data_IF_412144996245
#
_entry.id   IF_412144996245
#
_cell.length_a   1.000
_cell.length_b   1.000
_cell.length_c   1.000
_cell.angle_alpha   90.00
_cell.angle_beta   90.00
_cell.angle_gamma   90.00
#
_symmetry.space_group_name_H-M   'P 1'
#
loop_
_entity.id
_entity.type
_entity.pdbx_description
1 polymer ?
#
# COMPACT_ATOMS: atom_id res chain seq x y z
N UNK A 1 -31.94 -64.91 18.67
CA UNK A 1 -32.51 -63.42 19.41
C UNK A 1 -31.89 -62.13 18.95
N UNK A 2 -31.97 -60.80 18.17
CA UNK A 2 -31.43 -60.01 18.23
C UNK A 2 -31.26 -58.68 19.10
N UNK A 3 -30.13 -58.62 19.77
CA UNK A 3 -29.83 -57.57 20.47
C UNK A 3 -30.99 -56.06 20.53
N UNK A 4 -31.20 -55.24 20.99
CA UNK A 4 -32.40 -54.49 21.32
C UNK A 4 -31.38 -53.23 20.57
N UNK A 5 -32.47 -52.45 19.74
CA UNK A 5 -31.90 -51.29 19.67
C UNK A 5 -31.22 -49.99 20.36
N UNK A 6 -31.43 -50.77 22.04
CA UNK A 6 -31.43 -49.38 22.59
C UNK A 6 -29.95 -49.93 23.57
N UNK A 7 -29.44 -51.43 23.61
CA UNK A 7 -28.66 -52.37 23.51
C UNK A 7 -27.77 -51.40 22.55
N UNK A 8 -27.46 -51.34 21.20
CA UNK A 8 -26.72 -51.23 20.48
C UNK A 8 -26.23 -49.86 20.90
N UNK A 9 -27.41 -49.13 21.12
CA UNK A 9 -26.62 -47.41 21.32
C UNK A 9 -26.23 -46.66 22.68
N UNK A 10 -26.62 -48.06 23.43
CA UNK A 10 -25.75 -47.65 25.14
C UNK A 10 -24.49 -48.45 24.87
N UNK A 11 -24.26 -49.39 24.09
CA UNK A 11 -22.86 -49.51 23.75
C UNK A 11 -22.15 -48.49 22.86
N UNK A 12 -23.04 -48.08 22.14
CA UNK A 12 -21.93 -47.06 20.98
C UNK A 12 -21.69 -45.47 22.14
N UNK A 13 -22.75 -45.71 23.11
CA UNK A 13 -22.62 -43.92 23.66
C UNK A 13 -21.44 -44.68 24.64
N UNK A 14 -21.54 -45.65 25.50
CA UNK A 14 -20.05 -46.36 26.10
C UNK A 14 -19.04 -46.30 25.36
N UNK A 15 -18.72 -46.37 24.05
CA UNK A 15 -17.66 -46.10 23.23
C UNK A 15 -17.10 -45.08 23.50
N UNK A 16 -17.80 -43.99 23.29
CA UNK A 16 -17.69 -42.50 23.24
C UNK A 16 -17.43 -42.04 24.72
N UNK A 17 -18.11 -42.82 25.54
CA UNK A 17 -17.61 -42.56 27.15
C UNK A 17 -16.20 -42.95 27.23
N UNK A 18 -15.71 -43.88 27.43
CA UNK A 18 -14.64 -44.56 26.95
C UNK A 18 -13.41 -43.66 26.34
N UNK A 19 -13.14 -42.21 27.30
CA UNK A 19 -11.67 -41.88 27.38
C UNK A 19 -11.12 -42.72 27.60
N UNK A 20 -10.29 -43.15 26.35
CA UNK A 20 -9.37 -43.96 26.12
C UNK A 20 -8.20 -43.77 26.92
N UNK A 21 -8.30 -44.24 28.13
CA UNK A 21 -7.04 -43.92 28.92
C UNK A 21 -6.08 -43.79 28.24
N UNK A 22 -5.75 -41.84 28.28
CA UNK A 22 -5.08 -41.41 26.94
C UNK A 22 -3.43 -41.76 28.04
N UNK A 23 -3.24 -43.35 27.28
CA UNK A 23 -1.78 -43.89 27.63
C UNK A 23 -0.91 -42.73 27.82
N UNK A 24 -0.10 -42.77 29.18
CA UNK A 24 0.58 -41.57 29.33
C UNK A 24 1.78 -41.86 28.40
N UNK A 25 1.93 -41.59 27.17
CA UNK A 25 2.71 -41.41 26.20
C UNK A 25 3.46 -39.78 26.83
N UNK A 26 4.20 -39.77 26.91
CA UNK A 26 4.96 -38.89 27.25
C UNK A 26 5.27 -38.01 26.16
N UNK A 27 4.14 -37.49 25.84
CA UNK A 27 4.60 -36.56 24.27
C UNK A 27 5.61 -35.90 24.49
N UNK A 28 6.74 -35.92 23.80
CA UNK A 28 8.07 -34.59 23.94
C UNK A 28 7.33 -33.35 23.91
N UNK A 29 7.92 -32.95 25.18
CA UNK A 29 7.37 -31.57 25.12
C UNK A 29 7.41 -30.41 24.28
N UNK A 30 6.11 -30.67 23.50
CA UNK A 30 6.58 -29.26 22.23
C UNK A 30 7.45 -28.14 22.21
N UNK A 31 7.79 -27.71 21.32
CA UNK A 31 9.01 -26.74 21.68
C UNK A 31 8.22 -25.01 21.20
N UNK A 32 8.58 -24.83 21.99
CA UNK A 32 7.67 -23.17 22.11
C UNK A 32 8.07 -22.58 20.43
N UNK A 33 7.46 -21.90 20.22
CA UNK A 33 7.91 -21.08 18.57
C UNK A 33 9.41 -20.27 18.95
N UNK A 34 9.73 -19.64 20.52
CA UNK A 34 11.13 -19.05 20.45
C UNK A 34 11.84 -20.04 20.28
N UNK A 35 11.71 -21.35 20.62
CA UNK A 35 13.03 -22.46 20.73
C UNK A 35 13.30 -22.70 19.09
N UNK A 36 11.95 -23.21 18.69
CA UNK A 36 11.77 -23.94 17.31
C UNK A 36 12.02 -22.87 16.41
N UNK A 37 12.14 -21.62 16.58
CA UNK A 37 12.74 -20.19 15.56
C UNK A 37 14.41 -20.34 15.49
N UNK A 38 14.72 -20.46 16.80
CA UNK A 38 16.13 -20.15 17.24
C UNK A 38 16.83 -21.50 16.68
N UNK A 39 16.06 -22.44 16.49
CA UNK A 39 16.73 -23.77 15.77
C UNK A 39 17.08 -23.96 14.72
N UNK A 40 15.87 -23.12 13.88
CA UNK A 40 16.12 -22.72 12.35
C UNK A 40 16.67 -21.79 11.83
N UNK A 41 17.10 -20.70 12.71
CA UNK A 41 18.32 -19.97 12.24
C UNK A 41 19.63 -20.62 12.25
N UNK A 42 19.95 -21.84 13.50
CA UNK A 42 21.10 -22.16 13.63
C UNK A 42 21.37 -23.11 12.48
N UNK A 43 20.31 -23.51 11.55
CA UNK A 43 20.47 -24.51 10.41
C UNK A 43 20.74 -23.47 9.10
N UNK A 44 21.02 -22.06 9.30
CA UNK A 44 20.93 -21.68 8.12
C UNK A 44 22.54 -21.71 7.59
N UNK A 45 22.55 -22.04 6.12
CA UNK A 45 24.10 -22.84 5.83
C UNK A 45 24.85 -21.67 5.10
N UNK A 46 24.18 -20.07 5.12
CA UNK A 46 24.35 -18.46 4.53
C UNK A 46 24.25 -18.00 5.46
N UNK A 47 25.29 -16.80 5.21
CA UNK A 47 25.27 -15.68 5.96
C UNK A 47 24.25 -14.86 5.49
N UNK A 48 23.30 -14.55 6.16
CA UNK A 48 21.84 -13.55 6.19
C UNK A 48 22.33 -12.12 5.86
N UNK A 49 23.23 -11.75 5.90
CA UNK A 49 23.89 -9.81 5.75
C UNK A 49 24.48 -10.08 4.77
N UNK A 50 25.02 -11.02 4.12
CA UNK A 50 25.38 -11.17 2.72
C UNK A 50 24.41 -11.28 1.58
N UNK A 51 22.96 -12.26 1.94
CA UNK A 51 22.37 -12.09 1.16
C UNK A 51 21.23 -10.92 1.14
N UNK A 52 21.02 -10.32 2.24
CA UNK A 52 20.78 -8.94 2.40
C UNK A 52 21.35 -8.01 1.45
N UNK A 53 22.34 -8.02 1.91
CA UNK A 53 23.69 -6.92 0.28
C UNK A 53 22.91 -7.42 -0.75
N UNK A 54 22.96 -8.53 -0.95
CA UNK A 54 22.92 -9.35 -2.62
C UNK A 54 21.45 -8.81 -3.12
N UNK A 55 20.21 -9.03 -2.30
CA UNK A 55 18.91 -8.43 -2.53
C UNK A 55 18.72 -6.69 -2.43
N UNK A 56 19.38 -6.29 -1.93
CA UNK A 56 19.50 -4.99 -1.82
C UNK A 56 20.27 -3.86 -3.08
N UNK A 57 20.89 -4.86 -3.54
CA UNK A 57 22.11 -4.53 -4.47
C UNK A 57 23.87 -4.07 -3.93
N UNK A 58 24.02 -4.00 -2.62
CA UNK A 58 24.82 -3.94 -2.29
C UNK A 58 25.12 -3.14 -0.99
N UNK A 59 26.16 -3.24 0.50
CA UNK A 59 25.99 -3.30 1.70
C UNK A 59 25.38 -1.61 1.69
N UNK A 60 26.12 -0.99 0.21
CA UNK A 60 25.57 1.03 0.36
C UNK A 60 24.28 0.74 0.26
N UNK A 61 23.51 0.30 -0.39
CA UNK A 61 21.91 0.32 -0.45
C UNK A 61 21.14 -0.36 0.89
N UNK A 62 21.65 -1.57 1.27
CA UNK A 62 21.48 -1.97 2.17
C UNK A 62 21.36 -0.97 3.79
N UNK A 63 22.38 -0.34 3.89
CA UNK A 63 22.71 0.84 5.26
C UNK A 63 21.99 1.94 5.25
N UNK A 64 21.27 2.53 3.72
CA UNK A 64 20.37 3.48 3.41
C UNK A 64 19.07 2.52 3.76
N UNK A 65 18.50 1.65 3.53
CA UNK A 65 17.37 0.99 3.64
C UNK A 65 17.14 0.79 5.14
N UNK A 66 18.11 0.56 5.83
CA UNK A 66 18.26 0.41 7.43
C UNK A 66 18.00 1.87 7.90
N UNK A 67 18.61 2.51 7.39
CA UNK A 67 18.42 4.30 7.51
C UNK A 67 16.96 4.53 7.72
N UNK A 68 16.60 4.04 6.42
CA UNK A 68 15.22 4.42 6.59
C UNK A 68 13.91 3.58 7.48
N UNK A 69 14.30 2.44 7.33
CA UNK A 69 13.69 1.53 8.68
C UNK A 69 13.43 2.34 10.13
N UNK A 70 14.73 2.62 10.38
CA UNK A 70 15.03 3.42 11.42
C UNK A 70 14.37 4.81 11.61
N UNK A 71 14.29 5.30 10.79
CA UNK A 71 13.62 7.01 10.84
C UNK A 71 12.26 6.74 11.06
N UNK A 72 11.44 5.57 9.99
CA UNK A 72 10.22 5.69 10.22
C UNK A 72 9.65 4.60 11.01
N UNK A 73 10.43 3.69 11.87
CA UNK A 73 10.11 3.30 13.35
C UNK A 73 9.90 4.00 14.50
N UNK A 74 11.25 5.21 14.65
CA UNK A 74 10.55 5.93 15.44
C UNK A 74 10.01 7.58 15.21
N UNK A 75 9.21 7.42 14.22
CA UNK A 75 8.55 8.54 13.61
C UNK A 75 7.43 8.12 14.25
N UNK A 76 7.07 9.13 15.11
CA UNK A 76 5.37 8.81 16.11
C UNK A 76 4.17 9.04 14.88
N UNK A 77 4.31 9.37 14.02
CA UNK A 77 3.44 9.87 12.52
C UNK A 77 3.49 8.27 11.66
N UNK A 78 4.13 7.56 12.06
CA UNK A 78 4.27 6.01 11.24
C UNK A 78 3.89 4.80 12.20
N UNK A 79 3.62 5.68 13.23
CA UNK A 79 3.07 4.40 14.38
C UNK A 79 1.66 3.92 13.19
N UNK A 80 1.86 2.36 13.36
CA UNK A 80 0.81 1.35 13.08
C UNK A 80 0.17 0.41 13.89
N UNK A 81 0.66 0.07 14.97
CA UNK A 81 0.11 -1.06 15.83
C UNK A 81 -1.25 -0.86 15.86
N UNK A 82 -1.62 0.02 16.27
CA UNK A 82 -3.06 0.38 16.22
C UNK A 82 -4.09 0.84 14.91
N UNK A 83 -3.47 0.40 14.03
CA UNK A 83 -4.53 0.59 12.46
C UNK A 83 -5.71 -0.39 12.60
N UNK A 84 -5.43 -1.52 13.07
CA UNK A 84 -7.00 -2.22 13.06
C UNK A 84 -7.81 -1.62 14.13
N UNK A 85 -7.59 -0.91 15.03
CA UNK A 85 -8.37 -0.56 15.94
C UNK A 85 -9.20 1.05 15.50
N UNK A 86 -8.37 1.62 14.85
CA UNK A 86 -8.83 3.01 14.25
C UNK A 86 -10.21 3.13 13.00
N UNK A 87 -10.92 4.10 13.01
CA UNK A 87 -11.97 4.24 12.25
C UNK A 87 -11.40 4.60 10.64
N UNK A 88 -11.83 4.57 9.60
CA UNK A 88 -11.69 4.59 8.06
C UNK A 88 -11.15 6.16 8.39
N UNK A 89 -12.34 7.03 9.13
CA UNK A 89 -11.82 8.74 9.08
C UNK A 89 -10.59 9.05 9.81
N UNK A 90 -10.29 8.36 11.16
CA UNK A 90 -8.92 8.80 11.50
C UNK A 90 -8.15 8.05 10.65
N UNK A 91 -7.65 6.74 9.83
CA UNK A 91 -7.00 6.34 8.59
C UNK A 91 -6.41 7.90 7.88
N UNK A 92 -7.69 8.01 7.37
CA UNK A 92 -8.00 9.27 6.28
C UNK A 92 -6.78 10.60 7.04
N UNK A 93 -7.21 10.87 8.16
CA UNK A 93 -6.85 12.39 8.67
C UNK A 93 -5.20 11.87 9.09
N UNK A 94 -4.83 10.96 9.61
CA UNK A 94 -3.52 10.30 9.69
C UNK A 94 -2.68 10.15 8.40
N UNK A 95 -2.87 9.77 7.79
CA UNK A 95 -2.63 9.43 5.84
C UNK A 95 -2.06 10.85 5.62
N UNK A 96 -2.89 12.04 5.92
CA UNK A 96 -2.83 13.58 5.27
C UNK A 96 -1.27 14.14 6.82
N UNK A 97 -1.36 13.73 7.90
CA UNK A 97 -0.54 14.47 8.56
C UNK A 97 1.04 13.71 8.35
N UNK A 98 1.44 12.69 7.57
CA UNK A 98 2.41 12.28 7.03
C UNK A 98 2.54 13.14 5.85
N UNK A 99 2.14 14.10 5.44
CA UNK A 99 2.52 14.28 4.14
C UNK A 99 3.95 15.48 4.76
N UNK A 100 3.25 16.24 5.24
CA UNK A 100 4.17 16.95 6.23
C UNK A 100 5.35 16.75 5.90
N UNK A 101 5.51 15.66 6.38
CA UNK A 101 7.14 14.92 7.32
C UNK A 101 8.18 14.43 5.93
N UNK A 102 6.63 14.02 4.74
CA UNK A 102 8.00 13.34 3.56
C UNK A 102 7.92 14.32 2.65
N UNK A 103 6.96 15.06 1.93
CA UNK A 103 6.78 16.19 0.93
C UNK A 103 8.47 16.96 1.10
N UNK A 104 9.05 17.04 2.31
CA UNK A 104 10.51 17.35 2.77
C UNK A 104 11.56 16.89 1.79
N UNK A 105 11.36 15.37 1.92
CA UNK A 105 12.40 14.34 1.04
C UNK A 105 12.30 14.65 -0.48
N UNK A 106 11.27 14.77 -0.80
CA UNK A 106 11.07 15.23 -2.50
C UNK A 106 11.94 16.13 -3.06
N UNK A 107 12.19 16.87 -2.55
CA UNK A 107 13.31 18.10 -2.77
C UNK A 107 14.56 17.69 -2.48
N UNK A 108 14.70 17.24 -1.50
CA UNK A 108 16.37 17.10 -0.84
C UNK A 108 16.95 15.79 -0.99
N UNK A 109 15.96 14.46 -1.56
CA UNK A 109 16.33 13.46 -1.88
C UNK A 109 16.83 13.40 -3.34
N UNK A 110 18.01 12.65 -4.05
CA UNK A 110 17.45 12.43 -5.54
C UNK A 110 16.92 11.18 -5.88
N UNK A 111 16.30 11.43 -6.87
CA UNK A 111 15.33 10.67 -6.80
C UNK A 111 15.47 8.95 -6.90
N UNK A 112 16.44 7.88 -7.03
CA UNK A 112 16.49 6.98 -6.90
C UNK A 112 16.69 6.89 -5.02
N UNK A 113 17.38 7.37 -4.47
CA UNK A 113 16.92 7.45 -2.61
C UNK A 113 16.12 7.36 -2.35
N UNK A 114 14.84 8.50 -2.91
CA UNK A 114 13.72 8.74 -2.47
C UNK A 114 12.91 7.74 -2.55
N UNK A 115 12.88 7.02 -3.87
CA UNK A 115 12.14 5.79 -4.54
C UNK A 115 12.23 4.75 -3.48
N UNK A 116 13.60 4.23 -3.04
CA UNK A 116 13.84 3.53 -1.76
C UNK A 116 13.13 3.71 -0.62
N UNK A 117 12.90 5.35 -0.23
CA UNK A 117 12.48 5.67 1.15
C UNK A 117 11.07 5.32 0.97
N UNK A 118 9.97 5.41 -0.46
CA UNK A 118 9.17 5.29 -0.69
C UNK A 118 8.71 3.27 -1.17
N UNK A 119 9.71 2.62 -1.56
CA UNK A 119 9.30 1.66 -1.20
C UNK A 119 9.55 1.03 0.24
N UNK A 120 10.39 1.45 1.22
CA UNK A 120 10.41 1.17 2.73
C UNK A 120 9.03 1.13 3.10
N UNK A 121 8.43 2.67 2.98
CA UNK A 121 7.41 2.90 3.36
C UNK A 121 5.97 2.34 2.60
N UNK A 122 6.30 1.62 1.75
CA UNK A 122 5.18 0.59 1.36
C UNK A 122 4.71 -0.48 1.83
N UNK A 123 6.09 -1.27 1.84
CA UNK A 123 5.86 -2.14 3.45
C UNK A 123 4.96 -1.75 4.73
N UNK A 124 4.59 -0.81 5.17
CA UNK A 124 5.02 -0.46 6.29
C UNK A 124 3.17 0.22 6.17
N UNK A 125 2.95 0.91 5.04
CA UNK A 125 1.71 1.79 5.14
C UNK A 125 1.74 1.66 3.75
N UNK A 126 0.85 1.37 3.05
CA UNK A 126 0.79 0.86 1.69
C UNK A 126 -0.85 2.02 1.04
N UNK A 127 -1.58 2.16 2.49
CA UNK A 127 -2.10 3.06 2.04
C UNK A 127 -1.62 4.71 2.03
N UNK A 128 -0.84 5.28 2.59
CA UNK A 128 -0.33 6.36 2.55
C UNK A 128 0.53 6.46 1.27
N UNK A 129 1.39 5.50 0.84
CA UNK A 129 2.22 5.13 -0.29
C UNK A 129 1.24 5.33 -1.82
N UNK A 130 0.16 4.76 -1.62
CA UNK A 130 -0.93 4.91 -2.60
C UNK A 130 -1.29 6.77 -2.34
N UNK A 131 -1.82 7.16 -1.59
CA UNK A 131 -2.06 8.87 -1.16
C UNK A 131 -1.37 9.54 -1.61
N UNK A 132 0.20 9.10 -1.29
CA UNK A 132 1.06 10.13 -1.78
C UNK A 132 1.32 9.83 -3.23
N UNK A 133 1.43 8.40 -3.66
CA UNK A 133 1.83 8.45 -5.27
C UNK A 133 0.92 8.88 -6.01
N UNK A 134 -0.35 9.16 -5.79
CA UNK A 134 -1.16 9.59 -6.83
C UNK A 134 -0.58 10.61 -7.53
N UNK A 135 -0.30 11.76 -6.52
CA UNK A 135 0.54 13.45 -6.73
C UNK A 135 1.48 13.41 -7.63
N UNK A 136 2.57 12.47 -6.46
CA UNK A 136 3.83 12.76 -7.04
C UNK A 136 4.39 11.55 -8.17
N UNK A 137 3.74 9.83 -8.15
CA UNK A 137 4.04 9.24 -9.25
C UNK A 137 3.38 9.98 -9.92
N UNK A 138 1.71 9.73 -10.44
CA UNK A 138 0.76 9.79 -11.34
C UNK A 138 0.81 11.65 -12.19
N UNK A 139 0.19 12.10 -10.67
CA UNK A 139 -0.33 13.86 -11.38
C UNK A 139 0.95 14.14 -12.28
N UNK A 140 2.11 14.50 -11.08
CA UNK A 140 3.39 14.95 -11.80
C UNK A 140 4.20 14.50 -12.15
N UNK A 141 4.26 12.73 -12.32
CA UNK A 141 4.71 11.86 -13.65
C UNK A 141 4.11 12.28 -15.00
N UNK A 142 2.66 12.56 -14.82
CA UNK A 142 1.97 12.99 -16.52
C UNK A 142 2.71 14.62 -16.50
N UNK A 143 2.92 14.96 -16.13
CA UNK A 143 3.29 16.63 -16.16
C UNK A 143 4.83 16.66 -16.72
N UNK A 144 5.45 15.79 -15.96
CA UNK A 144 6.58 15.60 -16.34
C UNK A 144 6.90 14.83 -18.00
N UNK A 145 6.02 14.12 -18.24
CA UNK A 145 5.41 13.13 -19.19
C UNK A 145 5.74 13.34 -20.68
N UNK A 146 4.21 14.58 -20.41
CA UNK A 146 3.88 14.62 -21.54
C UNK A 146 3.33 16.51 -21.95
N UNK A 147 3.76 16.84 -20.72
CA UNK A 147 3.56 18.54 -20.80
C UNK A 147 5.06 19.57 -21.64
N UNK A 148 4.62 20.18 -22.35
CA UNK A 148 5.73 20.83 -22.60
C UNK A 148 6.42 21.79 -21.69
N UNK A 149 8.09 22.01 -21.99
CA UNK A 149 8.79 22.48 -20.62
C UNK A 149 8.26 23.99 -20.42
N UNK A 150 7.64 24.78 -21.38
CA UNK A 150 6.67 26.04 -20.66
C UNK A 150 5.44 25.18 -20.06
N UNK A 151 4.37 24.49 -20.01
CA UNK A 151 3.58 23.54 -19.59
C UNK A 151 4.06 23.33 -17.82
N UNK A 152 5.34 22.81 -18.11
CA UNK A 152 5.77 21.87 -16.69
C UNK A 152 6.05 23.09 -15.60
N UNK A 153 6.69 24.33 -16.43
CA UNK A 153 7.33 25.39 -15.40
C UNK A 153 6.25 26.30 -14.67
N UNK A 154 5.14 26.30 -15.65
CA UNK A 154 3.82 26.91 -15.13
C UNK A 154 3.08 26.26 -13.78
N UNK A 155 3.28 24.58 -13.86
CA UNK A 155 2.02 24.07 -12.95
C UNK A 155 3.22 24.03 -11.92
N UNK A 156 4.68 23.51 -11.79
CA UNK A 156 5.60 23.97 -10.65
C UNK A 156 5.90 25.45 -10.53
N UNK A 157 5.36 26.43 -10.78
CA UNK A 157 5.50 27.92 -10.40
C UNK A 157 4.03 28.01 -9.34
N UNK A 158 3.10 27.36 -10.16
CA UNK A 158 1.72 27.01 -9.07
C UNK A 158 1.67 26.37 -8.08
N UNK A 159 2.74 25.58 -7.43
CA UNK A 159 2.99 24.88 -6.63
C UNK A 159 2.35 23.48 -6.70
N UNK A 160 2.70 22.70 -8.01
CA UNK A 160 2.34 20.96 -8.28
C UNK A 160 3.69 20.59 -7.45
N UNK A 161 5.41 21.15 -7.23
CA UNK A 161 6.76 20.48 -6.46
C UNK A 161 5.89 20.42 -4.90
N UNK A 162 5.66 21.51 -4.62
CA UNK A 162 5.63 21.83 -2.83
C UNK A 162 4.47 21.58 -2.41
N UNK A 163 3.56 21.14 -3.04
CA UNK A 163 2.25 21.16 -3.00
C UNK A 163 1.72 22.77 -2.11
N UNK A 164 1.81 23.65 -2.58
CA UNK A 164 1.51 24.51 -2.13
C UNK A 164 0.31 25.59 -2.98
N UNK A 165 -0.80 25.04 -2.10
CA UNK A 165 -2.15 25.31 -2.75
C UNK A 165 -2.70 24.46 -4.43
N UNK A 166 -1.95 23.56 -4.45
CA UNK A 166 -1.96 22.77 -5.29
C UNK A 166 -1.88 21.31 -4.78
N UNK A 167 -2.63 20.01 -4.99
CA UNK A 167 -2.52 18.57 -4.80
C UNK A 167 -3.55 18.27 -5.91
N UNK A 168 -2.56 17.16 -6.65
CA UNK A 168 -3.32 16.68 -8.02
C UNK A 168 -3.48 15.49 -7.82
N UNK A 169 -4.41 14.78 -8.21
CA UNK A 169 -4.76 13.36 -8.84
C UNK A 169 -4.63 13.03 -10.54
N UNK A 170 -5.46 11.67 -10.23
CA UNK A 170 -4.73 11.41 -12.00
C UNK A 170 -6.26 10.72 -12.44
N UNK A 171 -7.34 10.71 -13.29
CA UNK A 171 -8.52 10.50 -13.42
C UNK A 171 -8.62 10.15 -14.78
N UNK A 172 -7.74 8.92 -14.80
CA UNK A 172 -8.14 7.98 -16.30
C UNK A 172 -9.65 6.77 -16.22
N UNK A 173 -9.25 6.19 -15.41
CA UNK A 173 -10.20 4.99 -15.08
C UNK A 173 -11.71 5.77 -14.95
N UNK A 174 -12.82 5.17 -15.99
CA UNK A 174 -13.85 5.39 -16.26
C UNK A 174 -14.54 3.97 -15.74
N UNK A 175 -16.11 4.23 -14.89
CA UNK A 175 -17.23 3.35 -14.18
C UNK A 175 -16.71 2.16 -15.86
N UNK A 176 -16.98 2.31 -16.76
CA UNK A 176 -17.15 0.96 -17.84
C UNK A 176 -16.03 1.26 -18.70
N UNK A 177 -15.04 1.84 -17.99
CA UNK A 177 -13.32 1.39 -19.05
C UNK A 177 -12.20 1.62 -18.09
N UNK A 178 -11.59 0.54 -17.80
CA UNK A 178 -10.30 0.41 -16.91
C UNK A 178 -8.82 -0.12 -18.01
N UNK A 179 -9.50 -1.25 -17.66
CA UNK A 179 -8.45 -1.99 -18.81
C UNK A 179 -8.09 -1.33 -20.08
N UNK A 180 -9.49 -1.01 -21.16
CA UNK A 180 -9.60 -0.81 -22.55
C UNK A 180 -9.75 0.87 -22.27
N UNK A 181 -8.25 1.38 -22.51
CA UNK A 181 -8.47 3.21 -22.21
C UNK A 181 -8.70 3.50 -23.13
N UNK A 182 -8.53 2.91 -24.60
CA UNK A 182 -8.74 3.78 -26.30
C UNK A 182 -10.18 3.59 -26.49
N UNK A 183 -11.43 3.15 -25.23
CA UNK A 183 -12.55 2.73 -25.33
C UNK A 183 -13.23 3.87 -24.21
N UNK A 184 -12.26 4.86 -23.85
CA UNK A 184 -12.91 5.75 -22.71
C UNK A 184 -13.60 6.97 -23.68
N UNK A 185 -14.89 7.05 -22.59
CA UNK A 185 -16.19 7.93 -23.31
C UNK A 185 -16.28 9.77 -22.87
N UNK A 186 -14.91 9.70 -22.11
CA UNK A 186 -15.10 11.34 -21.67
C UNK A 186 -14.22 11.93 -23.08
N UNK A 187 -15.06 12.91 -23.19
CA UNK A 187 -14.35 14.15 -24.54
C UNK A 187 -13.80 15.20 -24.37
N UNK A 188 -12.94 15.87 -25.06
CA UNK A 188 -12.08 17.10 -24.59
C UNK A 188 -12.51 17.42 -26.31
N UNK A 189 -13.16 18.36 -26.26
CA UNK A 189 -13.63 18.86 -27.63
C UNK A 189 -13.36 20.66 -27.66
N UNK A 190 -12.34 20.66 -28.73
CA UNK A 190 -12.05 22.01 -28.73
C UNK A 190 -12.75 22.65 -29.72
N UNK A 191 -12.83 24.19 -29.08
CA UNK A 191 -13.49 25.19 -29.33
C UNK A 191 -12.96 26.50 -29.77
N UNK A 192 -12.65 26.69 -31.27
CA UNK A 192 -11.85 27.64 -31.57
C UNK A 192 -12.32 28.80 -31.21
N UNK A 193 -13.62 29.66 -31.21
CA UNK A 193 -13.81 30.78 -30.64
C UNK A 193 -13.57 30.89 -29.33
N UNK A 194 -13.40 30.17 -28.41
CA UNK A 194 -13.10 30.53 -26.96
C UNK A 194 -11.43 30.04 -26.75
N UNK A 195 -10.72 29.52 -27.70
CA UNK A 195 -9.33 28.75 -27.40
C UNK A 195 -9.56 28.21 -26.38
N UNK A 196 -10.44 27.41 -26.55
CA UNK A 196 -10.33 25.66 -24.76
C UNK A 196 -10.83 24.62 -25.30
N UNK A 197 -10.30 23.77 -24.21
CA UNK A 197 -11.81 22.33 -24.80
C UNK A 197 -12.80 22.50 -23.62
N UNK A 198 -13.45 22.25 -24.17
CA UNK A 198 -14.94 21.64 -23.66
C UNK A 198 -14.66 20.29 -22.86
N UNK A 199 -14.55 19.48 -21.63
CA UNK A 199 -14.53 18.77 -20.85
C UNK A 199 -15.69 18.14 -20.77
N UNK A 200 -15.79 17.12 -21.28
CA UNK A 200 -17.23 16.42 -21.31
C UNK A 200 -18.11 15.10 -20.91
N UNK A 201 -18.76 14.48 -19.55
CA UNK A 201 -18.95 12.99 -19.61
C UNK A 201 -20.00 13.29 -20.09
N UNK A 202 -20.27 11.95 -20.73
CA UNK A 202 -21.70 12.42 -21.88
C UNK A 202 -22.67 10.82 -21.47
N UNK A 203 -21.85 10.07 -20.39
CA UNK A 203 -22.94 8.88 -19.77
C UNK A 203 -22.39 8.30 -18.58
N UNK A 204 -23.37 8.13 -17.99
CA UNK A 204 -22.92 7.35 -16.37
C UNK A 204 -21.87 6.36 -16.27
N UNK A 205 -21.61 5.71 -17.41
CA UNK A 205 -20.13 4.74 -17.77
C UNK A 205 -19.27 5.60 -18.11
N UNK A 206 -19.05 6.43 -18.18
CA UNK A 206 -17.84 7.79 -18.36
C UNK A 206 -17.48 8.62 -17.34
N UNK A 207 -18.35 8.64 -15.64
CA UNK A 207 -17.88 8.81 -14.71
C UNK A 207 -16.52 8.31 -14.34
N UNK A 208 -15.65 9.18 -13.92
CA UNK A 208 -13.97 8.94 -13.83
C UNK A 208 -14.45 8.15 -12.17
N UNK A 209 -13.94 7.12 -12.26
CA UNK A 209 -13.95 6.23 -10.95
C UNK A 209 -12.65 5.81 -10.58
N UNK A 210 -12.59 5.79 -9.25
CA UNK A 210 -11.50 5.14 -8.61
C UNK A 210 -10.14 6.25 -8.58
N UNK A 211 -10.64 7.16 -8.90
CA UNK A 211 -9.35 8.25 -8.37
C UNK A 211 -9.41 8.78 -7.24
N UNK A 212 -8.33 8.34 -6.60
CA UNK A 212 -7.25 8.60 -5.78
C UNK A 212 -7.71 10.10 -5.40
N UNK A 213 -7.31 10.18 -4.19
CA UNK A 213 -7.14 12.48 -3.91
C UNK A 213 -8.49 12.45 -4.25
N UNK A 214 -9.16 12.87 -5.55
CA UNK A 214 -10.61 13.31 -6.40
C UNK A 214 -11.57 13.68 -5.00
N UNK A 215 -11.70 13.13 -4.46
CA UNK A 215 -12.69 12.55 -3.27
C UNK A 215 -12.56 14.02 -2.36
N UNK A 216 -11.95 14.43 -1.43
CA UNK A 216 -11.61 15.19 -0.50
C UNK A 216 -9.91 15.93 -0.59
N UNK A 217 -9.36 15.96 -1.46
CA UNK A 217 -7.81 16.39 -1.15
C UNK A 217 -7.56 17.03 -2.74
N UNK A 218 -7.89 16.30 -3.66
CA UNK A 218 -7.21 17.06 -4.95
C UNK A 218 -7.85 18.35 -5.01
N UNK A 219 -6.94 19.39 -5.74
CA UNK A 219 -7.52 20.87 -6.61
C UNK A 219 -7.42 20.34 -7.74
N UNK A 220 -6.74 19.54 -8.20
CA UNK A 220 -6.39 19.72 -9.63
C UNK A 220 -6.22 18.08 -10.57
N UNK A 221 -6.68 17.43 -11.51
CA UNK A 221 -6.56 16.11 -12.12
C UNK A 221 -5.70 16.27 -13.57
N UNK A 222 -5.22 15.29 -13.66
CA UNK A 222 -4.34 15.47 -15.61
C UNK A 222 -5.55 14.02 -15.77
#
# INVERSE_FOLDING_TARGET
MSESAASQRLASVQSHLQVAACANKEEPRKKTPVESMSEEREKATFDVRELTYFLDGGEKFTKIREKFMMELERDPTFRMYDMYDVTKDQIRERTMEKFRTIVHYVSAEPVPIFTMRMQTISLIDPGFWTRFGVHYGLFFGALRGSATSAQFSHWVSKGALALNGMVGCFAMTELGHGSNVAGLETTATFDEASDQFIIHTPTITATKWWIGGAAHTATHTV
#
